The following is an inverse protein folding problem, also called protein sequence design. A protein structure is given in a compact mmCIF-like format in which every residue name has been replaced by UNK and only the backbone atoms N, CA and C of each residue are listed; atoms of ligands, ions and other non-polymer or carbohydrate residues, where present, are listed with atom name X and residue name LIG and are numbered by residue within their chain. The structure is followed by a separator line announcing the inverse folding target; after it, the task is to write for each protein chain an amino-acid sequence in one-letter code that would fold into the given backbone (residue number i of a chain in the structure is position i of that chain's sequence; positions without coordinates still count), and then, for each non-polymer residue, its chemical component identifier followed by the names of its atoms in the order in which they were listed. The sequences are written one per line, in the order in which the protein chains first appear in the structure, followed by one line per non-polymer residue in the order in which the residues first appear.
data_IF_348574777667
#
_entry.id   IF_348574777667
#
_cell.length_a   1.000
_cell.length_b   1.000
_cell.length_c   1.000
_cell.angle_alpha   90.00
_cell.angle_beta   90.00
_cell.angle_gamma   90.00
#
_symmetry.space_group_name_H-M   'P 1'
#
loop_
_entity.id
_entity.type
_entity.pdbx_description
1 polymer ?
#
# COMPACT_ATOMS: atom_id res chain seq x y z
N UNK A 1 -7.63 4.11 13.62
CA UNK A 1 -8.42 3.36 13.13
C UNK A 1 -9.30 2.82 14.09
N UNK A 2 -10.46 2.93 13.40
CA UNK A 2 -11.85 2.58 14.02
C UNK A 2 -12.16 1.36 14.72
N UNK A 3 -12.40 1.13 16.23
CA UNK A 3 -12.13 0.01 17.04
C UNK A 3 -13.56 -0.41 16.75
N UNK A 4 -14.00 -1.96 16.56
CA UNK A 4 -15.06 -2.37 16.23
C UNK A 4 -16.19 -2.02 17.00
N UNK A 5 -16.14 -1.31 18.09
CA UNK A 5 -17.03 -0.68 18.41
C UNK A 5 -17.22 0.81 18.03
N UNK A 6 -16.67 1.68 17.10
CA UNK A 6 -16.99 2.77 16.12
C UNK A 6 -17.58 2.47 14.78
N UNK A 7 -17.20 0.45 14.46
CA UNK A 7 -17.62 0.24 13.15
C UNK A 7 -19.08 0.34 12.31
N UNK A 8 -19.43 -0.71 13.83
CA UNK A 8 -20.83 -0.55 13.61
C UNK A 8 -22.38 0.01 13.61
N UNK A 9 -21.82 1.27 14.51
CA UNK A 9 -23.01 2.35 14.31
C UNK A 9 -22.86 3.26 12.94
N UNK A 10 -21.06 3.27 12.58
CA UNK A 10 -21.00 4.01 11.30
C UNK A 10 -21.55 3.35 9.78
N UNK A 11 -21.29 1.49 9.90
CA UNK A 11 -22.23 1.20 8.82
C UNK A 11 -23.62 1.45 9.10
N UNK A 12 -24.48 1.38 10.01
CA UNK A 12 -25.78 1.42 10.41
C UNK A 12 -26.35 2.98 10.12
N UNK A 13 -25.17 3.83 10.58
CA UNK A 13 -25.66 5.35 9.63
C UNK A 13 -25.63 5.22 8.36
N UNK A 14 -24.84 4.94 7.76
CA UNK A 14 -24.47 4.79 6.55
C UNK A 14 -25.90 4.09 5.94
N UNK A 15 -26.34 3.06 6.10
CA UNK A 15 -27.36 2.60 5.68
C UNK A 15 -28.89 3.12 6.00
N UNK A 16 -28.30 3.37 6.90
CA UNK A 16 -29.80 4.67 7.11
C UNK A 16 -29.82 5.87 6.94
N UNK A 17 -29.09 6.20 6.20
CA UNK A 17 -28.72 7.48 4.94
C UNK A 17 -28.95 7.24 3.78
N UNK A 18 -28.86 6.02 3.36
CA UNK A 18 -29.47 5.58 2.16
C UNK A 18 -30.75 4.96 1.84
N UNK A 19 -31.14 4.09 3.14
CA UNK A 19 -32.52 3.50 2.81
C UNK A 19 -33.51 4.14 2.27
N UNK A 20 -33.37 5.99 2.15
CA UNK A 20 -34.37 6.58 1.39
C UNK A 20 -34.33 7.43 0.70
N UNK A 21 -32.83 7.06 -0.03
CA UNK A 21 -32.87 7.99 -0.67
C UNK A 21 -31.57 7.94 -1.84
N UNK A 22 -31.64 7.10 -2.98
CA UNK A 22 -31.24 7.04 -4.11
C UNK A 22 -29.98 7.32 -4.44
N UNK A 23 -29.50 8.22 -4.70
CA UNK A 23 -28.47 9.32 -4.95
C UNK A 23 -27.15 9.10 -3.41
N UNK A 24 -27.69 9.04 -2.61
CA UNK A 24 -26.61 8.79 -1.69
C UNK A 24 -26.45 6.82 -1.86
N UNK A 25 -27.51 6.08 -2.25
CA UNK A 25 -27.31 4.63 -2.10
C UNK A 25 -26.34 4.46 -3.80
N UNK A 26 -26.33 4.80 -4.59
CA UNK A 26 -25.07 5.42 -5.89
C UNK A 26 -24.33 5.53 -5.00
N UNK A 27 -24.06 7.12 -4.84
CA UNK A 27 -22.84 7.36 -4.26
C UNK A 27 -21.81 6.88 -3.38
N UNK A 28 -22.47 5.69 -2.14
CA UNK A 28 -21.92 5.28 -1.20
C UNK A 28 -21.57 3.65 -1.94
N UNK A 29 -22.39 3.30 -2.74
CA UNK A 29 -22.15 1.94 -3.57
C UNK A 29 -20.84 2.09 -4.78
N UNK A 30 -20.95 3.13 -5.00
CA UNK A 30 -19.49 3.69 -6.29
C UNK A 30 -18.42 3.50 -5.36
N UNK A 31 -18.52 4.44 -4.18
CA UNK A 31 -17.58 3.98 -3.49
C UNK A 31 -16.73 3.10 -2.61
N UNK A 32 -17.84 2.28 -2.33
CA UNK A 32 -17.42 1.02 -2.00
C UNK A 32 -17.16 -0.30 -2.64
N UNK A 33 -17.49 0.02 -4.08
CA UNK A 33 -16.99 -0.86 -5.26
C UNK A 33 -15.71 -0.45 -5.62
N UNK A 34 -15.11 1.17 -5.59
CA UNK A 34 -13.93 1.62 -5.96
C UNK A 34 -12.90 1.21 -4.70
N UNK A 35 -13.20 1.07 -3.84
CA UNK A 35 -12.63 0.24 -2.28
C UNK A 35 -12.32 -1.11 -2.51
N UNK A 36 -13.06 -1.77 -2.96
CA UNK A 36 -13.07 -3.23 -3.31
C UNK A 36 -12.60 -3.38 -4.05
N UNK A 37 -12.12 -2.69 -5.58
CA UNK A 37 -11.52 -3.02 -6.47
C UNK A 37 -10.05 -2.49 -6.43
N UNK A 38 -10.04 -1.01 -5.59
CA UNK A 38 -8.54 -0.71 -5.27
C UNK A 38 -7.68 -1.90 -4.28
N UNK A 39 -8.40 -2.95 -3.86
CA UNK A 39 -7.49 -3.87 -3.01
C UNK A 39 -7.30 -5.04 -3.78
N UNK A 40 -7.56 -4.44 -4.93
CA UNK A 40 -6.47 -5.35 -6.35
C UNK A 40 -6.89 -7.05 -6.74
N UNK A 41 -8.44 -7.44 -6.23
CA UNK A 41 -9.11 -8.40 -6.65
C UNK A 41 -9.51 -7.91 -7.99
N UNK A 42 -8.50 -8.54 -8.86
CA UNK A 42 -8.69 -8.27 -10.44
C UNK A 42 -10.58 -9.28 -10.78
N UNK A 43 -11.44 -8.94 -10.94
CA UNK A 43 -12.47 -9.84 -11.38
C UNK A 43 -12.70 -10.73 -12.90
N UNK A 44 -11.31 -10.00 -13.56
CA UNK A 44 -11.11 -11.35 -14.75
C UNK A 44 -10.33 -12.78 -14.49
N UNK A 45 -10.09 -12.78 -13.01
CA UNK A 45 -9.73 -14.36 -12.59
C UNK A 45 -10.77 -14.94 -11.97
N UNK A 46 -11.25 -16.12 -13.08
CA UNK A 46 -12.24 -17.39 -12.65
C UNK A 46 -11.85 -17.44 -11.30
N UNK A 47 -11.18 -17.38 -10.10
CA UNK A 47 -10.72 -17.35 -9.22
C UNK A 47 -12.36 -17.02 -8.26
N UNK A 48 -13.63 -17.85 -8.21
CA UNK A 48 -14.06 -18.13 -7.31
C UNK A 48 -13.69 -17.66 -5.90
N UNK A 49 -13.14 -17.17 -5.64
CA UNK A 49 -12.68 -16.88 -4.02
C UNK A 49 -13.21 -17.56 -3.22
N UNK A 50 -12.99 -18.48 -2.81
CA UNK A 50 -13.60 -19.05 -1.73
C UNK A 50 -13.84 -17.97 -0.30
N UNK A 51 -15.00 -18.59 0.29
CA UNK A 51 -15.31 -17.77 2.04
C UNK A 51 -14.32 -17.82 2.66
N UNK A 52 -13.03 -18.11 2.39
CA UNK A 52 -12.10 -18.79 3.14
C UNK A 52 -10.70 -17.59 3.25
N UNK A 53 -10.78 -16.66 2.31
CA UNK A 53 -9.96 -15.52 2.10
C UNK A 53 -9.69 -14.35 2.92
N UNK A 54 -10.31 -14.84 4.68
CA UNK A 54 -10.12 -13.86 5.42
C UNK A 54 -8.76 -13.84 5.82
N UNK A 55 -8.50 -12.50 6.74
CA UNK A 55 -7.37 -12.51 7.68
C UNK A 55 -6.85 -13.65 8.23
N UNK A 56 -6.18 -14.14 8.40
CA UNK A 56 -5.69 -14.98 9.33
C UNK A 56 -5.84 -14.83 10.99
N UNK A 57 -5.99 -15.82 12.01
CA UNK A 57 -6.45 -15.13 12.98
C UNK A 57 -4.92 -14.62 13.36
N UNK A 58 -3.84 -15.49 13.49
CA UNK A 58 -2.23 -14.45 13.49
C UNK A 58 -2.35 -13.18 12.92
N UNK A 59 -3.30 -12.62 12.73
CA UNK A 59 -2.80 -10.90 12.29
C UNK A 59 -2.08 -10.58 10.94
N UNK A 60 -1.47 -12.10 10.23
CA UNK A 60 0.15 -11.88 9.12
C UNK A 60 -0.95 -11.82 8.16
N UNK A 61 -0.47 -10.72 7.15
CA UNK A 61 -1.11 -11.13 5.50
C UNK A 61 0.00 -11.28 4.62
N UNK A 62 0.01 -12.51 3.74
CA UNK A 62 0.62 -12.53 2.66
C UNK A 62 1.25 -11.35 1.46
N UNK A 63 1.80 -11.68 0.83
CA UNK A 63 1.85 -11.19 -0.22
C UNK A 63 2.22 -12.10 -1.31
N UNK A 64 1.20 -11.42 -2.67
CA UNK A 64 0.96 -12.83 -3.77
C UNK A 64 1.97 -12.41 -4.44
N UNK A 65 2.59 -13.56 -4.98
CA UNK A 65 3.83 -13.73 -5.65
C UNK A 65 3.33 -13.56 -7.30
N UNK A 66 3.82 -12.66 -8.00
CA UNK A 66 3.49 -12.41 -9.60
C UNK A 66 4.57 -13.40 -10.44
N UNK A 67 5.38 -14.03 -9.77
CA UNK A 67 5.89 -15.08 -10.44
C UNK A 67 7.09 -15.42 -9.80
N UNK A 68 8.39 -14.49 -10.20
CA UNK A 68 9.77 -14.43 -9.27
C UNK A 68 9.87 -13.52 -8.76
N UNK A 69 8.99 -13.07 -7.86
CA UNK A 69 8.34 -11.76 -6.64
C UNK A 69 9.15 -12.53 -5.38
N UNK A 70 9.45 -13.55 -5.16
CA UNK A 70 9.25 -14.03 -3.51
C UNK A 70 10.67 -13.19 -3.08
N UNK A 71 11.86 -12.95 -3.80
CA UNK A 71 13.00 -11.71 -3.02
C UNK A 71 12.48 -10.61 -2.72
N UNK A 72 11.43 -10.32 -3.25
CA UNK A 72 10.64 -8.92 -2.94
C UNK A 72 9.74 -9.15 -1.50
N UNK A 73 9.04 -10.00 -1.96
CA UNK A 73 7.92 -10.62 -0.64
C UNK A 73 8.63 -10.73 0.51
N UNK A 74 10.06 -11.79 0.24
CA UNK A 74 10.36 -11.49 1.80
C UNK A 74 10.86 -10.20 2.54
N UNK A 75 11.40 -9.58 1.54
CA UNK A 75 12.16 -8.23 2.16
C UNK A 75 11.22 -7.45 2.56
N UNK A 76 10.09 -7.29 1.97
CA UNK A 76 9.04 -6.20 2.57
C UNK A 76 8.33 -6.99 3.53
N UNK A 77 7.82 -8.72 3.56
CA UNK A 77 7.54 -9.03 5.05
C UNK A 77 8.44 -8.85 6.28
N UNK A 78 9.86 -8.91 6.09
CA UNK A 78 10.97 -8.40 6.77
C UNK A 78 10.82 -6.87 7.63
N UNK A 79 11.10 -5.82 6.53
CA UNK A 79 10.28 -4.71 6.93
C UNK A 79 9.40 -4.06 7.82
N UNK A 80 8.35 -4.84 7.86
CA UNK A 80 6.85 -4.47 7.83
C UNK A 80 6.95 -5.05 9.41
N UNK A 81 7.59 -6.27 9.93
CA UNK A 81 7.90 -6.65 11.25
C UNK A 81 8.90 -5.67 11.91
N UNK A 82 9.94 -4.89 11.67
CA UNK A 82 10.16 -3.79 11.85
C UNK A 82 9.28 -2.79 12.74
N UNK A 83 8.31 -2.36 13.70
CA UNK A 83 7.30 -1.60 13.94
C UNK A 83 8.35 0.10 13.79
N UNK A 84 9.70 0.09 14.33
CA UNK A 84 9.74 1.81 14.21
C UNK A 84 9.96 2.02 12.90
N UNK A 85 10.97 0.98 11.59
CA UNK A 85 10.47 1.44 10.53
C UNK A 85 9.37 1.45 9.77
N UNK A 86 8.39 0.69 10.14
CA UNK A 86 6.92 0.83 9.73
C UNK A 86 6.11 1.89 9.75
N UNK A 87 6.33 2.43 10.86
CA UNK A 87 5.68 3.54 11.54
C UNK A 87 6.04 4.64 10.88
N UNK A 88 7.74 5.00 10.96
CA UNK A 88 8.13 6.23 10.10
C UNK A 88 7.40 6.23 8.92
N UNK A 89 8.12 5.35 8.40
CA UNK A 89 7.59 5.30 6.98
C UNK A 89 6.00 5.68 6.70
N UNK A 90 5.27 5.18 7.52
CA UNK A 90 3.51 5.70 7.62
C UNK A 90 3.51 7.20 7.81
N UNK A 91 4.26 7.53 8.97
CA UNK A 91 4.01 9.06 9.63
C UNK A 91 4.86 9.49 8.16
N UNK A 92 5.04 9.80 7.49
CA UNK A 92 5.35 10.65 6.38
C UNK A 92 4.31 11.30 5.68
N UNK A 93 3.57 12.58 5.61
CA UNK A 93 2.66 12.92 4.37
C UNK A 93 3.09 12.95 3.33
N UNK A 94 2.79 12.43 2.29
CA UNK A 94 2.54 12.44 0.95
C UNK A 94 1.36 13.38 0.34
N UNK A 95 0.26 13.87 1.00
CA UNK A 95 -0.85 14.16 0.45
C UNK A 95 -0.67 15.03 -0.48
N UNK A 96 0.73 16.36 -0.38
CA UNK A 96 1.09 17.32 -1.78
C UNK A 96 1.14 17.15 -2.81
N UNK A 97 1.25 15.68 -3.09
CA UNK A 97 1.77 15.26 -4.23
C UNK A 97 0.32 15.02 -5.54
N UNK A 98 0.27 14.97 -6.82
CA UNK A 98 -0.43 14.60 -7.42
C UNK A 98 -1.08 13.62 -7.49
N UNK A 99 -2.34 12.46 -7.90
CA UNK A 99 -2.31 11.36 -8.13
C UNK A 99 -1.77 10.76 -8.81
N UNK A 100 -1.61 11.26 -10.11
CA UNK A 100 -0.76 10.82 -10.82
C UNK A 100 1.00 10.17 -10.51
N UNK A 101 1.19 11.57 -9.95
CA UNK A 101 2.90 11.46 -9.03
C UNK A 101 2.97 9.96 -8.17
N UNK A 102 1.51 10.35 -7.40
CA UNK A 102 1.51 9.01 -6.12
C UNK A 102 1.74 7.63 -6.84
N UNK A 103 0.99 7.73 -7.94
CA UNK A 103 1.07 5.98 -8.89
C UNK A 103 2.57 5.58 -8.93
N UNK A 104 3.28 6.71 -9.58
CA UNK A 104 4.59 6.17 -9.85
C UNK A 104 5.52 6.57 -8.94
N UNK A 105 5.40 6.83 -7.76
CA UNK A 105 6.11 7.37 -6.77
C UNK A 105 6.54 5.95 -5.76
N UNK A 106 7.34 5.20 -6.15
CA UNK A 106 7.87 4.02 -5.37
C UNK A 106 7.62 4.26 -4.00
N UNK A 107 8.26 5.45 -3.19
CA UNK A 107 8.01 5.69 -1.73
C UNK A 107 6.35 5.28 -1.45
N UNK A 108 5.25 6.22 -2.41
CA UNK A 108 4.41 6.00 -1.64
C UNK A 108 3.63 4.57 -2.21
N UNK A 109 4.23 4.10 -3.14
CA UNK A 109 3.28 2.41 -3.48
C UNK A 109 3.60 1.79 -2.24
N UNK A 110 4.80 1.74 -1.35
CA UNK A 110 5.75 1.25 -0.41
C UNK A 110 5.12 1.29 0.88
N UNK A 111 4.79 2.40 1.18
CA UNK A 111 3.43 3.06 1.97
C UNK A 111 1.82 2.45 1.77
N UNK A 112 1.63 2.40 0.55
CA UNK A 112 0.31 1.93 0.36
C UNK A 112 0.48 -0.09 0.48
N UNK A 113 1.79 -0.43 0.86
CA UNK A 113 1.68 -2.03 0.37
C UNK A 113 1.62 -2.48 2.15
N UNK A 114 2.62 -1.30 3.01
CA UNK A 114 2.75 -1.18 4.86
C UNK A 114 1.12 -1.49 5.15
N UNK A 115 0.41 0.00 4.50
CA UNK A 115 -0.65 0.07 4.93
C UNK A 115 -1.51 -0.92 5.24
N UNK A 116 -1.58 -1.38 3.57
CA UNK A 116 -2.61 -2.87 3.31
C UNK A 116 -1.92 -3.96 4.01
N UNK A 117 -1.16 -4.21 4.24
CA UNK A 117 -0.43 -5.33 5.21
C UNK A 117 -0.82 -5.03 6.86
N UNK A 118 -1.05 -3.93 6.80
CA UNK A 118 -1.80 -3.63 8.78
C UNK A 118 -3.16 -3.71 8.58
N UNK A 119 -3.74 -3.16 7.28
CA UNK A 119 -5.26 -2.81 7.47
C UNK A 119 -6.49 -3.90 7.12
N UNK A 120 -5.35 -4.74 5.76
CA UNK A 120 -6.48 -5.77 4.75
C UNK A 120 -7.50 -6.77 5.88
N UNK A 121 -8.61 -7.24 5.15
CA UNK A 121 -9.41 -8.03 5.83
C UNK A 121 -8.68 -9.54 4.94
N UNK A 122 -8.36 -9.48 4.01
CA UNK A 122 -7.62 -10.48 3.39
C UNK A 122 -6.77 -11.13 3.71
N UNK A 123 -6.66 -12.67 3.08
CA UNK A 123 -5.56 -13.31 3.86
C UNK A 123 -4.09 -13.32 2.73
N UNK A 124 -4.46 -12.10 1.67
CA UNK A 124 -3.09 -11.49 0.95
C UNK A 124 -3.40 -10.49 0.50
N UNK A 125 -1.55 -9.48 0.30
CA UNK A 125 -2.07 -8.33 -1.14
C UNK A 125 -1.32 -8.19 -1.89
N UNK A 126 -1.65 -8.16 -3.36
CA UNK A 126 -1.05 -7.68 -4.49
C UNK A 126 -0.15 -6.57 -4.36
N UNK A 127 0.87 -6.15 -4.36
CA UNK A 127 1.62 -5.33 -4.47
C UNK A 127 1.41 -4.28 -6.39
N UNK A 128 0.51 -4.61 -6.77
CA UNK A 128 0.89 -4.28 -8.05
C UNK A 128 1.21 -2.53 -8.65
N UNK A 129 0.91 -1.45 -7.79
CA UNK A 129 1.34 -0.47 -7.92
C UNK A 129 2.74 -0.29 -7.59
N UNK A 130 2.91 -0.78 -6.69
CA UNK A 130 4.90 -1.01 -6.62
C UNK A 130 5.64 -1.58 -7.61
N UNK A 131 5.03 -2.83 -8.24
CA UNK A 131 5.52 -3.48 -9.20
C UNK A 131 6.26 -2.25 -10.43
N UNK A 132 4.64 -1.76 -10.42
CA UNK A 132 4.96 -0.75 -11.69
C UNK A 132 5.77 0.76 -11.87
N UNK A 133 5.86 1.15 -10.58
CA UNK A 133 6.39 2.11 -10.30
C UNK A 133 7.72 1.93 -9.49
N UNK A 134 8.59 0.66 -9.31
CA UNK A 134 9.58 0.24 -9.02
C UNK A 134 10.40 -0.11 -10.74
N UNK A 135 11.46 0.74 -10.77
CA UNK A 135 12.35 0.85 -11.94
C UNK A 135 13.19 -0.19 -12.18
N UNK A 136 13.50 -0.40 -13.34
CA UNK A 136 14.80 -1.47 -13.30
C UNK A 136 16.26 -0.61 -13.70
N UNK A 137 17.49 -0.55 -13.80
CA UNK A 137 18.16 0.60 -14.27
C UNK A 137 17.86 0.69 -15.73
N UNK A 138 17.23 0.17 -16.63
CA UNK A 138 17.16 0.89 -18.19
C UNK A 138 15.56 2.01 -17.92
N UNK A 139 15.22 1.88 -16.71
CA UNK A 139 13.98 2.68 -16.81
C UNK A 139 12.68 2.05 -16.92
N UNK A 140 12.57 0.79 -17.18
CA UNK A 140 11.81 0.06 -17.32
C UNK A 140 10.89 -0.17 -16.39
N UNK A 141 9.52 -0.69 -15.78
CA UNK A 141 8.95 -1.46 -14.96
C UNK A 141 9.55 -2.49 -14.56
N UNK A 142 9.96 -3.00 -13.59
CA UNK A 142 10.33 -4.22 -13.27
C UNK A 142 9.30 -5.40 -13.65
N UNK A 143 10.47 -6.71 -14.61
CA UNK A 143 10.27 -8.05 -14.91
C UNK A 143 9.73 -8.99 -13.77
N UNK A 144 8.11 -9.29 -13.29
CA UNK A 144 8.20 -9.55 -12.10
C UNK A 144 8.26 -11.26 -12.34
N UNK A 145 8.76 -11.39 -13.53
CA UNK A 145 9.24 -13.09 -13.75
C UNK A 145 10.66 -13.28 -14.00
N UNK A 146 11.06 -12.60 -13.30
CA UNK A 146 13.04 -12.66 -13.40
C UNK A 146 13.27 -12.50 -11.84
N UNK A 147 14.15 -13.59 -11.68
CA UNK A 147 14.49 -13.44 -10.60
C UNK A 147 15.89 -12.39 -10.42
N UNK A 148 15.79 -11.51 -9.22
CA UNK A 148 16.62 -10.81 -9.15
C UNK A 148 17.46 -11.28 -7.37
N UNK A 149 18.41 -10.79 -6.82
CA UNK A 149 18.95 -10.36 -5.87
C UNK A 149 18.63 -9.68 -4.76
N UNK A 150 17.85 -10.73 -3.64
CA UNK A 150 17.09 -9.68 -2.62
C UNK A 150 18.10 -8.36 -1.80
N UNK A 151 19.31 -8.57 -1.88
CA UNK A 151 19.91 -7.96 -1.49
C UNK A 151 20.31 -6.54 -1.85
N UNK A 152 20.22 -6.98 -3.59
CA UNK A 152 20.28 -5.46 -3.95
C UNK A 152 19.22 -4.92 -4.21
N UNK A 153 17.92 -5.63 -4.59
CA UNK A 153 16.78 -5.15 -4.28
C UNK A 153 16.19 -4.31 -2.78
N UNK A 154 17.47 -4.81 -1.81
CA UNK A 154 16.78 -4.09 -0.36
C UNK A 154 17.80 -2.85 -0.31
N UNK A 155 18.79 -2.82 -1.11
CA UNK A 155 19.78 -1.93 -1.18
C UNK A 155 19.08 -0.63 -1.56
N UNK A 156 18.46 -0.87 -3.15
CA UNK A 156 18.21 -0.08 -3.88
C UNK A 156 16.43 0.91 -3.26
N UNK A 157 16.00 0.09 -2.61
CA UNK A 157 14.51 0.53 -1.64
C UNK A 157 15.26 1.03 -0.49
N UNK A 158 16.31 1.21 0.19
CA UNK A 158 16.93 1.99 1.23
C UNK A 158 17.27 3.41 0.28
N UNK A 159 17.91 3.17 -0.50
CA UNK A 159 18.27 4.45 -1.17
C UNK A 159 17.16 5.58 -1.75
N UNK A 160 15.78 4.28 -1.78
CA UNK A 160 14.40 5.54 -2.66
C UNK A 160 14.04 6.34 -1.10
N UNK A 161 14.00 5.08 -0.17
CA UNK A 161 13.05 5.52 1.38
C UNK A 161 14.31 6.42 1.75
N UNK A 162 15.12 6.45 1.69
CA UNK A 162 16.40 7.99 2.37
C UNK A 162 15.85 9.26 1.53
N UNK A 163 15.70 8.81 -0.03
CA UNK A 163 15.64 9.77 -0.71
C UNK A 163 14.69 10.86 -0.25
N UNK A 164 13.50 9.66 -0.32
CA UNK A 164 12.12 10.28 -0.14
C UNK A 164 12.23 11.12 1.74
N UNK A 165 12.21 10.60 2.43
CA UNK A 165 12.89 10.53 4.05
C UNK A 165 13.54 12.35 3.89
N UNK A 166 14.56 12.32 3.35
CA UNK A 166 15.31 13.96 3.34
C UNK A 166 14.37 14.73 2.40
N UNK A 167 13.73 14.34 1.61
CA UNK A 167 12.79 15.40 1.02
C UNK A 167 11.57 15.88 1.74
N UNK A 168 10.96 15.33 2.43
CA UNK A 168 9.84 15.06 3.82
C UNK A 168 10.48 16.04 4.29
N UNK A 169 11.58 15.72 5.23
CA UNK A 169 12.15 16.82 6.33
C UNK A 169 12.66 17.69 5.83
N UNK A 170 13.51 17.81 4.41
CA UNK A 170 14.14 19.61 3.84
C UNK A 170 12.59 20.15 3.76
N UNK A 171 11.20 19.45 3.29
CA UNK A 171 10.12 20.59 3.46
C UNK A 171 9.24 20.81 4.44
N UNK A 172 9.54 20.28 5.53
CA UNK A 172 8.78 20.31 7.30
C UNK A 172 9.85 21.23 7.76
N UNK A 173 11.19 21.53 7.11
CA UNK A 173 12.17 22.50 7.52
C UNK A 173 12.56 22.93 6.93
N UNK A 174 12.04 24.43 6.23
CA UNK A 174 12.94 24.97 5.34
C UNK A 174 13.89 25.32 5.61
N UNK A 175 14.17 25.79 6.71
CA UNK A 175 14.80 26.72 7.03
C UNK A 175 16.26 26.49 7.97
N UNK A 176 16.07 24.98 8.62
CA UNK A 176 16.86 23.83 9.30
C UNK A 176 18.22 23.76 8.82
N UNK A 177 19.07 23.04 9.53
CA UNK A 177 20.76 23.41 9.46
C UNK A 177 21.00 22.23 8.41
N UNK A 178 20.65 21.57 7.49
CA UNK A 178 20.62 20.86 6.99
C UNK A 178 21.25 20.71 5.83
N UNK A 179 21.35 22.33 5.21
CA UNK A 179 21.17 22.45 3.60
C UNK A 179 22.67 22.55 2.87
N UNK A 180 24.08 21.81 4.06
CA UNK A 180 25.28 21.67 2.88
C UNK A 180 25.86 20.22 3.31
N UNK A 181 24.59 19.15 3.24
CA UNK A 181 24.88 17.95 3.17
C UNK A 181 24.16 16.97 1.99
N UNK A 182 24.49 17.65 0.69
CA UNK A 182 24.34 17.06 -0.73
C UNK A 182 25.60 17.14 -1.18
#
# INVERSE_FOLDING_TARGET
CASSATRSPAFRLLADLCSHDTENMVEVTDVLMELHYRGGVDVNEWDMLPSHNNRPQGGYVGLKNAGATCYMNSVFQQLYMVPELRDAVLSVDSTAATEEERKDSVFYQFQMMLASLAATRVDFYAPRGFWRAFKDYDGEPINVRDHQDGLEFLSRLQDMVDTEFKKSLAAADPDGPNKDAA
#
